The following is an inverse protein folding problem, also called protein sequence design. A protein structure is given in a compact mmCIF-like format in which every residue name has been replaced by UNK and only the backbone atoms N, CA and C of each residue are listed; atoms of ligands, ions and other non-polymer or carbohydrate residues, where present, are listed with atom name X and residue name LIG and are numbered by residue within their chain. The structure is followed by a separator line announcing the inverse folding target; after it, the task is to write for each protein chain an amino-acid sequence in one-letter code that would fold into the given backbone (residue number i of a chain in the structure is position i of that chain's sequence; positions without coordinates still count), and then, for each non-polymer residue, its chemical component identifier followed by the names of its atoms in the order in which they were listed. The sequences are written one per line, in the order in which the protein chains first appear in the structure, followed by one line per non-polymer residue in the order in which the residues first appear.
data_IF_477826724160
#
_entry.id   IF_477826724160
#
_cell.length_a   1.000
_cell.length_b   1.000
_cell.length_c   1.000
_cell.angle_alpha   90.00
_cell.angle_beta   90.00
_cell.angle_gamma   90.00
#
_symmetry.space_group_name_H-M   'P 1'
#
loop_
_entity.id
_entity.type
_entity.pdbx_description
1 polymer ?
#
# COMPACT_ATOMS: atom_id res chain seq x y z
N UNK A 1 -13.93 8.18 15.98
CA UNK A 1 -13.60 7.69 14.84
C UNK A 1 -13.89 7.58 13.93
N UNK A 2 -12.82 8.37 12.44
CA UNK A 2 -13.25 8.02 11.64
C UNK A 2 -12.70 7.52 10.44
N UNK A 3 -13.12 6.21 9.65
CA UNK A 3 -12.16 5.32 8.94
C UNK A 3 -12.47 6.06 7.17
N UNK A 4 -11.22 5.73 6.78
CA UNK A 4 -11.15 5.94 5.15
C UNK A 4 -11.09 4.37 4.74
N UNK A 5 -12.08 3.91 3.77
CA UNK A 5 -11.88 2.79 3.09
C UNK A 5 -11.23 2.98 1.68
N UNK A 6 -9.68 2.14 1.43
CA UNK A 6 -9.34 2.21 -0.04
C UNK A 6 -10.04 0.94 -0.67
N UNK A 7 -9.68 0.94 -2.52
CA UNK A 7 -9.85 -0.37 -3.09
C UNK A 7 -8.39 -0.32 -4.05
N UNK A 8 -7.73 0.73 -3.62
CA UNK A 8 -6.78 0.78 -4.39
C UNK A 8 -4.68 1.37 -3.63
N UNK A 9 -3.96 1.43 -3.76
CA UNK A 9 -2.72 1.62 -3.35
C UNK A 9 -2.24 2.53 -3.96
N UNK A 10 -1.87 3.45 -2.91
CA UNK A 10 -1.38 5.30 -3.70
C UNK A 10 -0.09 4.92 -3.12
N UNK A 11 1.25 4.97 -3.53
CA UNK A 11 2.23 5.24 -2.36
C UNK A 11 3.14 6.55 -2.36
N UNK A 12 3.41 7.60 -3.53
CA UNK A 12 3.09 8.88 -3.79
C UNK A 12 4.50 8.56 -3.48
N UNK A 13 5.44 7.80 -3.84
CA UNK A 13 6.77 7.44 -3.63
C UNK A 13 6.98 7.56 -2.35
N UNK A 14 6.39 7.34 -1.20
CA UNK A 14 6.52 7.47 -0.03
C UNK A 14 6.93 6.13 0.63
N UNK A 15 6.51 5.36 0.16
CA UNK A 15 6.96 4.09 0.69
C UNK A 15 8.37 3.36 0.95
N UNK A 16 8.61 2.81 1.81
CA UNK A 16 10.12 2.08 2.65
C UNK A 16 10.07 0.83 1.77
N UNK A 17 11.15 0.41 1.46
CA UNK A 17 10.77 -1.21 1.23
C UNK A 17 11.82 -1.80 2.89
N UNK A 18 10.89 -2.96 3.28
CA UNK A 18 11.33 -3.55 4.31
C UNK A 18 12.17 -4.76 4.49
N UNK A 19 11.60 -5.19 3.44
CA UNK A 19 12.18 -6.78 2.84
C UNK A 19 12.61 -6.96 1.31
N UNK A 20 14.07 -6.75 0.91
CA UNK A 20 14.11 -6.98 -0.62
C UNK A 20 13.82 -8.21 -0.99
N UNK A 21 14.25 -8.86 -0.25
CA UNK A 21 13.74 -10.84 -1.58
C UNK A 21 12.34 -10.95 -1.34
N UNK A 22 11.77 -10.22 -0.36
CA UNK A 22 10.16 -10.76 -0.35
C UNK A 22 9.41 -9.55 -1.82
N UNK A 23 9.73 -8.66 -1.85
CA UNK A 23 9.22 -7.48 -2.27
C UNK A 23 8.13 -6.51 -0.99
N UNK A 24 8.87 -6.58 -0.07
CA UNK A 24 7.49 -5.96 1.19
C UNK A 24 8.02 -4.37 1.08
N UNK A 25 7.24 -3.74 1.23
CA UNK A 25 7.08 -2.28 1.18
C UNK A 25 6.08 -1.79 2.38
N UNK A 26 6.01 -0.65 2.95
CA UNK A 26 5.86 -0.04 4.28
C UNK A 26 5.32 1.48 3.26
N UNK A 27 3.82 1.73 3.57
CA UNK A 27 3.12 3.24 4.05
C UNK A 27 2.95 3.86 4.66
N UNK A 28 3.40 4.85 4.80
CA UNK A 28 2.49 5.64 6.33
C UNK A 28 1.61 6.74 5.84
N UNK A 29 0.15 6.61 6.41
CA UNK A 29 -0.89 7.52 6.29
C UNK A 29 -1.00 7.82 7.56
N UNK A 30 -1.93 9.52 7.13
CA UNK A 30 -2.03 10.16 7.74
C UNK A 30 -3.82 9.75 8.37
N UNK A 31 -4.40 9.38 9.79
CA UNK A 31 -5.67 8.89 10.00
C UNK A 31 -5.71 7.48 9.65
N UNK A 32 -6.96 6.91 9.91
CA UNK A 32 -7.26 5.15 10.43
C UNK A 32 -8.18 4.80 8.83
N UNK A 33 -7.39 4.24 8.14
CA UNK A 33 -7.13 3.75 7.15
C UNK A 33 -7.70 2.14 7.14
N UNK A 34 -8.26 1.61 5.87
CA UNK A 34 -9.10 0.51 5.99
C UNK A 34 -8.46 0.37 4.31
N UNK A 35 -8.05 -0.85 4.62
CA UNK A 35 -7.95 -2.25 3.21
C UNK A 35 -7.97 -3.41 3.65
N UNK A 36 -8.60 -4.35 2.55
CA UNK A 36 -8.70 -5.65 2.56
C UNK A 36 -7.12 -6.27 2.70
N UNK A 37 -7.20 -6.87 3.98
CA UNK A 37 -5.69 -7.43 4.02
C UNK A 37 -6.06 -9.05 3.65
N UNK A 38 -4.93 -9.36 3.05
CA UNK A 38 -4.78 -10.71 2.00
C UNK A 38 -5.26 -10.67 0.94
N UNK A 39 -5.71 -9.41 0.18
CA UNK A 39 -6.05 -9.88 -1.33
C UNK A 39 -5.04 -8.31 -1.92
N UNK A 40 -5.45 -8.61 -3.17
CA UNK A 40 -4.75 -7.90 -4.33
C UNK A 40 -5.37 -6.34 -4.76
N UNK A 41 -4.32 -5.53 -4.72
CA UNK A 41 -4.80 -4.05 -5.03
C UNK A 41 -4.12 -4.18 -5.93
N UNK A 42 -4.90 -2.91 -6.76
CA UNK A 42 -4.11 -2.20 -8.26
C UNK A 42 -3.22 -1.40 -7.53
N UNK A 43 -1.77 -1.26 -7.64
CA UNK A 43 -0.98 -0.27 -6.66
C UNK A 43 -0.63 0.85 -8.09
N UNK A 44 -0.69 2.21 -7.63
CA UNK A 44 -0.43 3.54 -7.79
C UNK A 44 0.89 3.95 -7.38
N UNK A 45 1.52 4.81 -8.50
CA UNK A 45 2.25 6.27 -8.08
C UNK A 45 1.66 7.47 -7.35
N UNK A 46 1.10 7.39 -8.68
CA UNK A 46 -0.09 8.58 -8.33
C UNK A 46 -1.73 8.20 -8.45
N UNK A 47 -2.45 9.36 -8.36
CA UNK A 47 -3.90 9.19 -8.24
C UNK A 47 -4.14 9.08 -9.69
N UNK A 48 -3.38 8.94 -10.77
CA UNK A 48 -3.32 8.89 -12.45
C UNK A 48 -2.36 7.57 -13.15
N UNK A 49 -1.88 7.49 -11.78
CA UNK A 49 -0.33 6.53 -12.49
C UNK A 49 -0.33 5.15 -11.81
N UNK A 50 -0.75 4.14 -12.51
CA UNK A 50 -0.79 3.07 -11.87
C UNK A 50 0.49 1.95 -12.24
N UNK A 51 0.78 1.58 -11.33
CA UNK A 51 2.45 0.78 -12.04
C UNK A 51 2.58 -0.88 -11.41
N UNK A 52 1.46 -0.97 -11.31
CA UNK A 52 1.04 -2.35 -10.73
C UNK A 52 -0.14 -3.22 -10.03
N UNK A 53 0.52 -4.14 -8.92
CA UNK A 53 -0.17 -4.44 -7.47
C UNK A 53 0.27 -5.38 -6.76
N UNK A 54 -0.22 -4.87 -5.56
CA UNK A 54 0.08 -5.62 -4.33
C UNK A 54 -0.99 -6.03 -3.50
N UNK A 55 -0.60 -6.81 -2.41
CA UNK A 55 -0.57 -7.91 -1.84
C UNK A 55 -0.78 -6.85 -0.30
N UNK A 56 -2.07 -6.86 0.36
CA UNK A 56 -1.92 -6.63 2.14
C UNK A 56 -1.86 -6.99 2.41
N UNK A 57 -0.27 -7.33 3.25
CA UNK A 57 0.11 -7.86 4.63
C UNK A 57 -0.42 -7.79 5.81
N UNK A 58 -0.31 -6.50 6.42
CA UNK A 58 -0.20 -5.58 7.65
C UNK A 58 -1.27 -4.47 7.76
N UNK A 59 -2.33 -4.03 8.51
CA UNK A 59 -2.57 -2.93 9.08
C UNK A 59 -2.10 -2.85 10.12
N UNK A 60 -1.57 -1.59 10.71
CA UNK A 60 -1.42 -1.22 11.83
C UNK A 60 -1.72 0.17 12.04
N UNK A 61 -2.73 0.85 13.13
CA UNK A 61 -2.95 1.74 13.85
C UNK A 61 -2.33 2.56 15.03
N UNK A 62 -1.56 3.36 14.85
CA UNK A 62 -1.04 4.26 16.33
C UNK A 62 -0.97 5.27 15.57
N UNK A 63 -1.13 5.86 16.90
CA UNK A 63 -0.48 7.25 16.94
C UNK A 63 -1.04 8.21 15.54
N UNK A 64 -2.50 7.81 15.45
CA UNK A 64 -3.39 8.30 14.30
C UNK A 64 -3.16 8.30 13.13
N UNK A 65 -2.49 7.29 13.43
CA UNK A 65 -1.77 6.94 11.97
C UNK A 65 -2.14 5.10 11.04
N UNK A 66 -2.18 5.07 9.92
CA UNK A 66 -1.62 4.05 9.32
C UNK A 66 -0.65 3.47 9.01
N UNK A 67 0.09 1.92 9.25
CA UNK A 67 0.70 1.49 8.36
C UNK A 67 0.52 0.70 8.01
N UNK A 68 1.05 0.93 6.72
CA UNK A 68 0.19 -0.89 5.68
C UNK A 68 1.36 -1.47 5.00
N UNK A 69 2.03 -2.13 5.53
CA UNK A 69 3.04 -3.56 4.76
C UNK A 69 2.12 -4.13 3.85
N UNK A 70 2.53 -3.99 2.59
CA UNK A 70 2.21 -4.77 1.15
C UNK A 70 3.27 -5.18 0.42
N UNK A 71 2.87 -6.27 0.09
CA UNK A 71 3.88 -7.49 -0.76
C UNK A 71 3.50 -7.14 -2.37
N UNK A 72 4.65 -6.25 -3.16
CA UNK A 72 4.74 -6.16 -4.85
C UNK A 72 4.66 -7.80 -5.33
N UNK A 73 3.25 -7.38 -6.05
CA UNK A 73 2.96 -8.84 -6.70
C UNK A 73 3.45 -8.72 -8.13
N UNK A 74 3.03 -7.78 -9.04
CA UNK A 74 3.40 -7.31 -10.12
C UNK A 74 3.88 -5.93 -10.27
N UNK A 75 4.78 -5.79 -11.35
CA UNK A 75 4.79 -4.34 -12.00
C UNK A 75 4.37 -4.28 -13.06
N UNK A 76 3.51 -3.31 -13.54
CA UNK A 76 2.92 -3.20 -14.90
C UNK A 76 3.79 -2.51 -16.24
N UNK A 77 4.67 -3.53 -16.95
CA UNK A 77 5.27 -3.25 -17.91
C UNK A 77 5.84 -1.77 -18.43
N UNK A 78 6.60 -1.22 -17.83
CA UNK A 78 7.21 0.03 -18.50
C UNK A 78 7.73 -0.48 -19.61
N UNK A 79 7.62 -0.41 -20.80
CA UNK A 79 7.90 -0.13 -22.15
C UNK A 79 9.41 0.84 -22.34
#
# INVERSE_FOLDING_TARGET
MKFEMHTKIISNEKEIRLHIEENIFQLTLEGYHLFAVNEILPLYKSEQERIGSAMIQKLEWKDEKTIVSYQLVSLQSVN
#
